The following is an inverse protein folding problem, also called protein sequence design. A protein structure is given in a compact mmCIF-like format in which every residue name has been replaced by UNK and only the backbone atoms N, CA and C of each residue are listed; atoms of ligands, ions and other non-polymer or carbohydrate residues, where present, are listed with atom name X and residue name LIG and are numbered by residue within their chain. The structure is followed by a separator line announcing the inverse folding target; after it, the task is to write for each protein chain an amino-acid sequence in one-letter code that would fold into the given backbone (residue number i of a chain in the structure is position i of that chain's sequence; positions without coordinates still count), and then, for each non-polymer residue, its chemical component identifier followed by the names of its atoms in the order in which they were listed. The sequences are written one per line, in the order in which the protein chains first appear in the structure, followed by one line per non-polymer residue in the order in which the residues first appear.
data_IF_108829357616
#
_entry.id   IF_108829357616
#
_cell.length_a   1.000
_cell.length_b   1.000
_cell.length_c   1.000
_cell.angle_alpha   90.00
_cell.angle_beta   90.00
_cell.angle_gamma   90.00
#
_symmetry.space_group_name_H-M   'P 1'
#
loop_
_entity.id
_entity.type
_entity.pdbx_description
1 polymer ?
#
# COMPACT_ATOMS: atom_id res chain seq x y z
N UNK A 1 6.18 -22.47 5.68
CA UNK A 1 7.99 -21.93 5.88
C UNK A 1 8.13 -20.65 6.25
N UNK A 2 8.90 -20.22 7.02
CA UNK A 2 9.64 -19.12 7.32
C UNK A 2 10.63 -18.78 7.19
N UNK A 3 10.51 -17.84 6.93
CA UNK A 3 11.95 -16.92 6.39
C UNK A 3 11.71 -15.07 6.05
N UNK A 4 12.65 -14.58 5.72
CA UNK A 4 13.14 -13.41 5.68
C UNK A 4 12.65 -13.46 3.69
N UNK A 5 11.71 -12.52 3.19
CA UNK A 5 11.73 -12.53 1.89
C UNK A 5 12.07 -11.64 0.76
N UNK A 6 12.40 -10.18 1.49
CA UNK A 6 13.14 -9.55 1.28
C UNK A 6 13.52 -8.57 2.20
N UNK A 7 14.79 -7.22 1.77
CA UNK A 7 15.01 -6.41 2.80
C UNK A 7 14.62 -4.84 2.06
N UNK A 8 13.96 -3.84 2.58
CA UNK A 8 13.78 -2.48 2.08
C UNK A 8 13.80 -1.73 3.00
N UNK A 9 15.20 -1.07 2.82
CA UNK A 9 15.74 0.11 3.35
C UNK A 9 14.95 1.94 2.96
N UNK A 10 14.01 2.32 3.39
CA UNK A 10 12.99 3.53 2.84
C UNK A 10 13.48 4.41 3.46
N UNK A 11 14.03 5.81 2.91
CA UNK A 11 13.81 6.60 3.49
C UNK A 11 12.50 7.72 3.14
N UNK A 12 11.91 8.56 3.86
CA UNK A 12 10.73 9.50 3.89
C UNK A 12 11.02 11.17 4.43
N UNK A 13 10.74 11.63 3.68
CA UNK A 13 11.33 13.51 3.50
C UNK A 13 9.67 13.99 3.38
N UNK A 14 10.11 15.26 3.35
CA UNK A 14 9.19 17.27 3.41
C UNK A 14 9.86 17.57 1.83
N UNK A 15 9.39 17.49 0.71
CA UNK A 15 10.50 18.02 -0.17
C UNK A 15 9.64 19.62 -0.51
N UNK A 16 8.96 20.06 0.15
CA UNK A 16 8.56 21.62 -0.06
C UNK A 16 8.51 22.27 1.24
N UNK A 17 9.27 23.21 1.04
CA UNK A 17 9.20 23.89 2.63
C UNK A 17 8.17 24.50 2.60
N UNK A 18 7.80 24.65 4.02
CA UNK A 18 6.58 25.13 4.17
C UNK A 18 5.50 24.27 4.11
N UNK A 19 5.40 23.08 3.35
CA UNK A 19 3.98 22.20 2.83
C UNK A 19 4.44 21.02 4.06
N UNK A 20 3.88 20.87 4.74
CA UNK A 20 4.27 19.74 6.29
C UNK A 20 2.89 18.24 5.88
N UNK A 21 1.80 19.12 5.45
CA UNK A 21 0.98 17.86 4.53
C UNK A 21 1.43 17.33 3.51
N UNK A 22 2.60 17.38 2.58
CA UNK A 22 3.22 16.80 2.01
C UNK A 22 4.45 15.67 1.87
N UNK A 23 4.59 14.55 1.79
CA UNK A 23 5.51 14.15 2.17
C UNK A 23 5.80 13.05 0.87
N UNK A 24 7.26 12.76 0.63
CA UNK A 24 7.37 11.53 -0.27
C UNK A 24 8.56 10.43 0.40
N UNK A 25 7.81 8.98 0.03
CA UNK A 25 8.93 7.86 0.50
C UNK A 25 9.08 7.22 -0.76
N UNK A 26 10.82 6.97 -0.71
CA UNK A 26 11.44 6.11 -1.70
C UNK A 26 12.05 5.13 -0.72
N UNK A 27 11.93 4.24 -1.78
CA UNK A 27 12.22 2.18 -0.82
C UNK A 27 12.71 1.54 -1.86
N UNK A 28 13.96 0.88 -1.63
CA UNK A 28 14.49 -0.06 -2.61
C UNK A 28 14.55 -1.44 -2.00
N UNK A 29 13.58 -2.07 -2.69
CA UNK A 29 13.34 -3.46 -1.70
C UNK A 29 14.32 -4.68 -2.67
N UNK A 30 15.28 -5.17 -1.90
CA UNK A 30 16.08 -5.92 -2.40
C UNK A 30 15.49 -7.74 -1.56
N UNK A 31 15.36 -8.80 -3.06
CA UNK A 31 14.76 -10.00 -3.12
C UNK A 31 16.01 -11.01 -2.09
N UNK A 32 15.27 -11.72 -0.87
CA UNK A 32 16.21 -12.42 -0.26
C UNK A 32 16.31 -14.17 -0.86
N UNK A 33 15.08 -14.07 -1.59
CA UNK A 33 14.68 -15.54 -1.74
C UNK A 33 15.16 -15.20 -3.45
N UNK A 34 15.81 -16.44 -4.02
CA UNK A 34 15.89 -16.84 -5.51
C UNK A 34 14.38 -17.07 -6.16
N UNK A 35 13.32 -17.75 -5.85
CA UNK A 35 12.16 -18.49 -6.12
C UNK A 35 10.79 -18.02 -5.86
N UNK A 36 10.09 -17.74 -7.56
CA UNK A 36 8.81 -17.43 -6.79
C UNK A 36 7.68 -18.14 -6.09
N UNK A 37 8.13 -19.37 -6.16
CA UNK A 37 7.29 -20.38 -5.58
C UNK A 37 8.19 -21.15 -4.65
N UNK A 38 7.56 -21.95 -3.52
CA UNK A 38 8.03 -22.85 -2.75
C UNK A 38 7.84 -24.37 -3.88
N UNK A 39 8.65 -25.61 -2.97
CA UNK A 39 8.12 -26.69 -3.13
C UNK A 39 6.71 -27.12 -3.70
N UNK A 40 5.85 -26.32 -3.00
CA UNK A 40 4.56 -26.76 -3.01
C UNK A 40 3.79 -26.19 -4.17
N UNK A 41 4.62 -25.29 -4.98
CA UNK A 41 3.76 -24.06 -5.29
C UNK A 41 3.57 -22.48 -4.84
N UNK A 42 3.54 -22.49 -4.01
CA UNK A 42 2.88 -21.40 -2.81
C UNK A 42 3.53 -20.20 -3.72
N UNK A 43 2.85 -19.07 -4.12
CA UNK A 43 3.57 -17.99 -4.44
C UNK A 43 4.44 -17.07 -3.38
N UNK A 44 5.70 -17.05 -3.36
CA UNK A 44 6.37 -16.07 -2.60
C UNK A 44 6.17 -14.76 -3.21
N UNK A 45 5.88 -13.53 -2.34
CA UNK A 45 5.68 -12.26 -2.58
C UNK A 45 7.61 -11.53 -2.71
N UNK A 46 7.53 -10.48 -2.88
CA UNK A 46 8.82 -9.50 -3.80
C UNK A 46 9.92 -10.63 -4.01
N UNK A 47 9.97 -11.11 -5.10
CA UNK A 47 11.00 -11.93 -5.85
C UNK A 47 12.34 -11.09 -6.57
N UNK A 48 11.32 -10.06 -7.28
CA UNK A 48 12.10 -9.04 -7.88
C UNK A 48 12.62 -7.80 -6.92
N UNK A 49 13.70 -7.01 -7.62
CA UNK A 49 14.36 -5.93 -6.99
C UNK A 49 12.77 -4.91 -7.65
N UNK A 50 12.98 -4.03 -6.72
CA UNK A 50 11.49 -2.85 -6.65
C UNK A 50 12.14 -1.34 -6.37
N UNK A 51 12.29 -0.58 -6.97
CA UNK A 51 12.42 0.73 -6.85
C UNK A 51 11.04 1.09 -6.22
N UNK A 52 10.42 1.52 -5.50
CA UNK A 52 9.12 2.06 -4.75
C UNK A 52 9.25 3.69 -4.46
N UNK A 53 8.38 4.21 -5.32
CA UNK A 53 8.26 5.57 -4.36
C UNK A 53 6.91 6.11 -4.29
N UNK A 54 6.44 6.38 -2.96
CA UNK A 54 5.13 6.79 -2.09
C UNK A 54 4.94 8.46 -2.18
N UNK A 55 3.98 9.18 -2.61
CA UNK A 55 3.73 10.61 -2.39
C UNK A 55 2.31 10.37 -2.06
N UNK A 56 2.33 11.12 -0.23
CA UNK A 56 1.39 11.66 0.15
C UNK A 56 0.97 12.69 0.23
N UNK A 57 -0.36 13.02 0.51
CA UNK A 57 -0.91 14.46 0.67
C UNK A 57 -2.04 14.21 2.15
N UNK A 58 -2.07 14.82 2.61
CA UNK A 58 -3.14 14.76 3.77
C UNK A 58 -3.66 16.59 3.72
N UNK A 59 -4.93 16.27 4.17
CA UNK A 59 -5.96 17.78 4.07
C UNK A 59 -6.94 17.70 5.22
N UNK A 60 -6.50 18.27 6.44
CA UNK A 60 -7.55 18.25 7.64
C UNK A 60 -8.58 19.72 7.32
N UNK A 61 -9.36 19.23 7.32
CA UNK A 61 -11.01 20.49 7.31
C UNK A 61 -11.02 20.98 8.22
N UNK A 62 -11.10 22.94 8.36
CA UNK A 62 -11.30 23.44 9.27
C UNK A 62 -11.95 22.91 10.31
N UNK A 63 -12.83 22.19 10.38
CA UNK A 63 -13.85 21.68 11.62
C UNK A 63 -12.69 20.73 12.82
N UNK A 64 -11.57 20.20 12.40
CA UNK A 64 -10.91 19.03 13.00
C UNK A 64 -11.22 18.00 12.74
N UNK A 65 -12.49 17.44 12.28
CA UNK A 65 -12.91 16.31 12.05
C UNK A 65 -13.12 15.43 11.60
N UNK A 66 -12.78 15.84 9.94
CA UNK A 66 -12.45 15.17 8.65
C UNK A 66 -11.44 15.55 8.20
N UNK A 67 -10.62 14.46 7.68
CA UNK A 67 -9.18 14.56 6.93
C UNK A 67 -9.85 13.88 5.65
N UNK A 68 -8.86 14.54 4.63
CA UNK A 68 -8.57 13.93 3.53
C UNK A 68 -7.02 13.26 3.44
N UNK A 69 -7.01 11.97 2.97
CA UNK A 69 -5.67 11.53 2.58
C UNK A 69 -5.81 11.23 1.41
N UNK A 70 -4.45 11.15 0.51
CA UNK A 70 -4.29 10.44 -0.45
C UNK A 70 -3.07 10.23 -0.75
N UNK A 71 -2.92 9.23 -1.64
CA UNK A 71 -1.48 8.30 -1.84
C UNK A 71 -1.71 8.13 -3.18
N UNK A 72 0.01 8.40 -4.24
CA UNK A 72 -0.11 8.10 -4.99
C UNK A 72 1.44 6.64 -5.03
N UNK A 73 0.65 5.33 -5.30
CA UNK A 73 2.35 4.55 -4.86
C UNK A 73 2.72 4.35 -6.51
N UNK A 74 4.02 4.37 -6.45
CA UNK A 74 4.27 3.67 -8.01
C UNK A 74 5.99 2.66 -7.59
N UNK A 75 5.49 1.88 -8.60
CA UNK A 75 6.67 0.75 -8.29
C UNK A 75 7.75 0.39 -9.79
N UNK A 76 8.57 0.15 -9.61
CA UNK A 76 9.67 -0.11 -10.42
C UNK A 76 9.97 -1.29 -10.22
N UNK A 77 9.51 -2.65 -10.73
CA UNK A 77 9.94 -3.92 -10.54
C UNK A 77 11.14 -4.36 -11.92
N UNK A 78 12.01 -4.41 -11.34
CA UNK A 78 13.42 -4.98 -12.15
C UNK A 78 13.24 -6.51 -11.95
N UNK A 79 13.75 -7.01 -12.74
CA UNK A 79 13.71 -8.55 -12.60
C UNK A 79 13.95 -9.24 -14.15
N UNK A 80 14.21 -10.84 -13.73
CA UNK A 80 14.45 -11.99 -15.20
C UNK A 80 13.13 -12.11 -16.10
N UNK A 81 13.52 -12.20 -17.03
CA UNK A 81 12.10 -12.36 -18.01
C UNK A 81 10.66 -13.50 -17.25
N UNK A 82 11.10 -14.55 -16.49
CA UNK A 82 10.17 -15.25 -16.33
C UNK A 82 9.60 -15.34 -15.00
N UNK A 83 9.55 -13.72 -14.70
CA UNK A 83 8.70 -13.67 -12.94
C UNK A 83 7.56 -12.52 -13.41
N UNK A 84 6.64 -13.13 -12.78
CA UNK A 84 5.54 -12.10 -12.97
C UNK A 84 5.56 -10.98 -12.69
N UNK A 85 6.68 -10.40 -11.48
CA UNK A 85 6.42 -8.88 -11.16
C UNK A 85 7.85 -8.33 -11.97
N UNK A 86 8.14 -8.91 -12.88
CA UNK A 86 9.29 -8.72 -13.86
C UNK A 86 8.88 -7.25 -14.68
N UNK A 87 9.96 -6.49 -14.97
CA UNK A 87 9.66 -5.33 -15.43
C UNK A 87 8.33 -4.81 -16.08
N UNK A 88 7.91 -4.67 -14.74
CA UNK A 88 6.73 -3.93 -14.70
C UNK A 88 6.21 -2.74 -14.03
N UNK A 89 5.58 -1.91 -14.26
CA UNK A 89 4.98 -0.50 -13.72
C UNK A 89 4.25 -0.71 -12.86
N UNK A 90 3.95 -0.80 -11.38
CA UNK A 90 2.79 -0.20 -10.94
C UNK A 90 2.67 1.48 -10.88
N UNK A 91 1.45 1.39 -10.72
CA UNK A 91 0.75 2.25 -10.47
C UNK A 91 -0.53 2.58 -9.91
N UNK A 92 -0.51 3.37 -8.35
CA UNK A 92 -1.09 2.66 -7.26
C UNK A 92 -2.10 3.37 -6.24
N UNK A 93 -2.87 5.26 -7.11
CA UNK A 93 -3.75 5.81 -6.62
C UNK A 93 -4.40 5.01 -5.27
N UNK A 94 -4.54 6.29 -4.63
CA UNK A 94 -5.21 5.74 -3.44
C UNK A 94 -5.72 6.81 -2.51
N UNK A 95 -7.51 7.80 -2.16
CA UNK A 95 -7.97 8.16 -1.61
C UNK A 95 -9.02 7.64 -0.10
N UNK A 96 -8.45 8.66 1.04
CA UNK A 96 -9.25 7.57 1.93
C UNK A 96 -9.61 9.27 2.89
N UNK A 97 -10.58 8.98 3.34
CA UNK A 97 -11.37 9.93 4.25
C UNK A 97 -11.77 9.46 5.70
N UNK A 98 -11.13 10.40 6.83
CA UNK A 98 -11.71 10.14 7.90
C UNK A 98 -12.02 10.58 8.58
N UNK A 99 -12.85 10.40 9.67
CA UNK A 99 -14.05 11.23 10.25
C UNK A 99 -13.54 10.74 11.64
N UNK A 100 -13.14 12.05 12.89
CA UNK A 100 -13.01 11.67 14.09
C UNK A 100 -14.11 11.86 15.33
N UNK A 101 -14.83 11.26 15.44
CA UNK A 101 -15.82 11.74 16.30
C UNK A 101 -15.35 12.31 17.30
N UNK A 102 -14.43 11.93 18.29
CA UNK A 102 -13.70 11.97 19.19
C UNK A 102 -12.36 11.91 19.25
N UNK A 103 -11.12 12.20 19.89
CA UNK A 103 -9.86 11.70 20.23
C UNK A 103 -9.72 10.77 20.19
N UNK A 104 -10.17 9.71 20.41
CA UNK A 104 -9.81 8.54 20.70
C UNK A 104 -10.33 7.04 19.36
N UNK A 105 -11.53 7.65 18.40
CA UNK A 105 -11.86 7.23 17.58
C UNK A 105 -11.74 8.09 16.06
N UNK A 106 -11.42 7.10 15.13
CA UNK A 106 -11.03 7.17 13.96
C UNK A 106 -12.21 6.55 12.81
N UNK A 107 -13.07 6.71 12.08
CA UNK A 107 -13.76 6.13 10.99
C UNK A 107 -13.95 6.58 9.56
N UNK A 108 -13.50 5.56 8.77
CA UNK A 108 -12.44 5.72 7.67
C UNK A 108 -12.97 5.17 7.04
N UNK A 109 -13.18 5.68 5.50
CA UNK A 109 -13.63 4.80 4.20
C UNK A 109 -12.48 5.22 3.05
N UNK A 110 -12.25 4.19 1.80
CA UNK A 110 -11.77 4.21 1.03
C UNK A 110 -11.46 3.61 0.16
N UNK A 111 -10.91 4.53 -0.97
CA UNK A 111 -11.41 3.69 -2.35
C UNK A 111 -9.68 3.73 -3.02
N UNK A 112 -9.40 2.86 -3.39
CA UNK A 112 -7.76 2.21 -4.18
C UNK A 112 -7.80 1.88 -5.70
N UNK A 113 -7.18 1.92 -6.41
CA UNK A 113 -6.83 1.89 -7.89
C UNK A 113 -4.98 1.03 -7.91
N UNK A 114 -5.42 -0.02 -8.03
CA UNK A 114 -3.28 -0.55 -9.22
C UNK A 114 -3.60 -1.25 -10.25
N UNK A 115 -2.95 -0.61 -11.29
CA UNK A 115 -2.81 -0.40 -12.31
C UNK A 115 -1.31 -1.43 -12.62
N UNK A 116 -1.03 -2.65 -13.17
CA UNK A 116 0.74 -3.04 -13.29
C UNK A 116 0.40 -2.81 -15.08
N UNK A 117 1.79 -2.73 -15.50
CA UNK A 117 1.69 -2.13 -16.84
C UNK A 117 3.35 -3.06 -16.94
N UNK A 118 3.36 -3.93 -17.75
CA UNK A 118 4.25 -4.55 -18.58
C UNK A 118 5.42 -3.69 -19.18
N UNK A 119 6.61 -4.12 -19.36
CA UNK A 119 7.40 -3.01 -19.69
C UNK A 119 7.80 -3.48 -20.87
N UNK A 120 8.46 -4.74 -21.29
CA UNK A 120 9.11 -5.34 -22.11
C UNK A 120 7.72 -5.54 -23.59
N UNK A 121 6.99 -6.04 -22.50
CA UNK A 121 5.83 -6.73 -24.05
C UNK A 121 4.75 -5.43 -24.73
N UNK A 122 4.89 -3.78 -23.69
CA UNK A 122 3.92 -3.31 -23.83
C UNK A 122 2.21 -3.72 -23.14
N UNK A 123 1.99 -5.08 -22.40
CA UNK A 123 0.96 -5.61 -22.41
C UNK A 123 0.37 -4.98 -20.93
N UNK A 124 -0.79 -5.03 -20.79
CA UNK A 124 -1.64 -4.56 -19.54
C UNK A 124 -1.48 -6.09 -19.00
N UNK A 125 -1.02 -6.06 -17.76
CA UNK A 125 -0.85 -7.47 -16.91
C UNK A 125 -1.90 -7.60 -15.84
N UNK A 126 -2.53 -6.33 -15.46
CA UNK A 126 -3.78 -6.63 -14.49
C UNK A 126 -3.71 -5.16 -13.97
N UNK A 127 -5.17 -5.14 -13.69
CA UNK A 127 -5.73 -3.80 -12.48
C UNK A 127 -6.72 -4.65 -11.17
N UNK A 128 -7.09 -3.44 -10.62
CA UNK A 128 -8.08 -3.96 -9.69
C UNK A 128 -8.48 -2.16 -9.22
N UNK A 129 -9.92 -2.30 -8.77
CA UNK A 129 -10.34 -1.23 -7.92
C UNK A 129 -10.59 -1.88 -6.45
N UNK A 130 -10.50 -1.27 -5.31
CA UNK A 130 -10.82 -2.05 -4.41
C UNK A 130 -11.53 -0.21 -3.37
N UNK A 131 -12.89 -1.09 -2.51
CA UNK A 131 -13.36 0.34 -1.72
C UNK A 131 -13.18 -0.57 -0.48
N UNK A 132 -12.96 0.34 0.67
CA UNK A 132 -13.04 -0.33 1.76
C UNK A 132 -13.64 0.67 3.08
N UNK A 133 -13.35 0.40 4.11
CA UNK A 133 -14.18 1.06 5.34
C UNK A 133 -13.56 0.27 6.65
N UNK A 134 -13.26 1.06 7.91
CA UNK A 134 -12.94 0.48 8.56
C UNK A 134 -12.71 1.91 9.75
N UNK A 135 -12.46 1.78 11.14
CA UNK A 135 -12.14 2.40 12.28
C UNK A 135 -10.74 2.16 13.08
N UNK A 136 -10.31 2.75 13.84
CA UNK A 136 -9.77 3.05 14.62
C UNK A 136 -9.78 3.27 16.02
N UNK A 137 -9.48 2.53 17.24
CA UNK A 137 -9.48 2.84 18.75
C UNK A 137 -8.45 2.81 19.39
N UNK A 138 -7.98 4.30 20.16
CA UNK A 138 -7.13 4.47 21.05
C UNK A 138 -7.43 3.84 22.24
N UNK A 139 -7.07 2.63 22.32
CA UNK A 139 -6.92 1.71 23.58
C UNK A 139 -6.10 2.10 24.91
N UNK A 140 -4.90 2.90 24.52
CA UNK A 140 -4.21 3.41 25.54
C UNK A 140 -3.51 4.56 25.12
N UNK A 141 -2.58 5.48 25.64
CA UNK A 141 -1.88 6.21 24.95
C UNK A 141 -0.54 5.46 24.00
N UNK A 142 -0.20 4.16 24.39
CA UNK A 142 0.75 4.26 23.07
C UNK A 142 -0.24 3.09 22.31
N UNK A 143 -1.22 2.32 22.43
CA UNK A 143 -1.63 1.01 21.86
C UNK A 143 -3.14 1.33 20.91
N UNK A 144 -3.07 1.17 20.25
CA UNK A 144 -4.21 1.52 18.94
C UNK A 144 -4.74 0.24 18.16
N UNK A 145 -5.84 0.04 18.16
CA UNK A 145 -6.42 -1.07 17.45
C UNK A 145 -7.10 -0.23 16.38
N UNK A 146 -6.87 -1.23 15.19
CA UNK A 146 -7.54 -1.02 13.87
C UNK A 146 -7.99 -1.91 13.01
N UNK A 147 -9.62 -1.80 12.69
CA UNK A 147 -9.99 -3.03 11.99
C UNK A 147 -10.53 -2.27 10.55
N UNK A 148 -10.04 -3.12 9.14
CA UNK A 148 -10.40 -2.66 8.51
C UNK A 148 -11.16 -3.74 7.97
N UNK A 149 -12.10 -3.72 6.12
CA UNK A 149 -12.68 -4.34 5.67
C UNK A 149 -12.52 -3.39 4.21
N UNK A 150 -11.86 -4.43 3.48
CA UNK A 150 -12.02 -3.55 1.90
C UNK A 150 -12.35 -5.26 0.82
N UNK A 151 -12.79 -4.87 0.24
CA UNK A 151 -13.99 -5.37 -0.85
C UNK A 151 -12.77 -5.10 -2.95
N UNK A 152 -12.31 -5.77 -3.36
CA UNK A 152 -12.27 -5.75 -5.07
C UNK A 152 -13.81 -5.46 -5.74
N UNK A 153 -13.73 -4.32 -6.27
CA UNK A 153 -14.99 -4.45 -6.93
C UNK A 153 -14.71 -4.23 -8.42
N UNK A 154 -13.60 -4.19 -9.30
CA UNK A 154 -13.18 -4.09 -10.38
C UNK A 154 -11.97 -4.75 -10.14
N UNK A 155 -12.05 -5.65 -11.51
CA UNK A 155 -9.93 -6.15 -11.65
C UNK A 155 -10.10 -6.90 -13.39
N UNK A 156 -9.05 -6.81 -14.01
CA UNK A 156 -8.96 -7.11 -14.80
C UNK A 156 -7.67 -8.30 -14.97
N UNK A 157 -7.60 -9.31 -15.18
CA UNK A 157 -6.00 -10.25 -14.81
C UNK A 157 -6.14 -11.06 -13.37
N UNK A 158 -7.40 -10.27 -12.32
CA UNK A 158 -7.14 -10.40 -11.00
C UNK A 158 -8.23 -11.12 -10.44
N UNK A 159 -8.33 -11.69 -9.31
CA UNK A 159 -9.16 -12.22 -8.97
C UNK A 159 -10.37 -10.89 -8.32
N UNK A 160 -11.66 -11.16 -7.76
CA UNK A 160 -12.14 -10.50 -6.97
C UNK A 160 -12.04 -11.06 -5.78
N UNK A 161 -12.22 -10.29 -4.55
CA UNK A 161 -12.33 -10.62 -3.31
C UNK A 161 -12.54 -9.87 -2.31
N UNK A 162 -12.49 -10.19 -1.48
CA UNK A 162 -12.62 -8.90 0.21
C UNK A 162 -11.67 -9.26 1.23
N UNK A 163 -11.39 -8.75 2.02
CA UNK A 163 -10.46 -9.22 3.34
C UNK A 163 -10.77 -7.84 4.60
N UNK A 164 -10.53 -8.48 5.75
CA UNK A 164 -10.55 -8.29 6.85
C UNK A 164 -9.26 -8.16 7.60
N UNK A 165 -8.89 -7.27 8.13
CA UNK A 165 -7.63 -6.81 8.73
C UNK A 165 -7.86 -6.16 9.90
N UNK A 166 -7.04 -6.86 10.71
CA UNK A 166 -7.19 -6.30 12.35
C UNK A 166 -5.94 -5.96 12.75
N UNK A 167 -5.22 -4.85 12.98
CA UNK A 167 -4.43 -4.34 12.94
C UNK A 167 -3.73 -4.20 14.73
N UNK A 168 -2.94 -3.93 15.32
CA UNK A 168 -2.36 -3.85 16.71
C UNK A 168 -1.77 -2.81 16.65
N UNK A 169 -1.51 -1.52 16.78
CA UNK A 169 -0.15 -1.15 16.61
C UNK A 169 0.47 0.05 17.87
N UNK A 170 1.91 -0.32 18.31
CA UNK A 170 2.19 0.12 19.41
C UNK A 170 2.74 1.87 18.72
N UNK A 171 2.91 3.03 19.13
CA UNK A 171 3.21 3.97 19.62
C UNK A 171 4.26 4.44 21.01
N UNK A 172 5.19 4.79 20.11
CA UNK A 172 6.78 5.30 21.10
C UNK A 172 6.88 6.41 20.93
#
# INVERSE_FOLDING_TARGET
RNGLSSFAPALKWQPIENVGNFSVQSAFHIPIIDKETDINGVFLDQTAFMFQNRFFYDYTLPSGKWQLFTELNTEYNFGEKDSFANNTFVLAPGIFMSYFPNDKSTILGFVQHSQRLGLNDKAFTQDFTAVGFGGKYQLTEVLNLEVLYSKFVRGTATGLGESFNIGLRALF
#
